data_IF_603600095252
#
_entry.id   IF_603600095252
#
_cell.length_a   1.000
_cell.length_b   1.000
_cell.length_c   1.000
_cell.angle_alpha   90.00
_cell.angle_beta   90.00
_cell.angle_gamma   90.00
#
_symmetry.space_group_name_H-M   'P 1'
#
loop_
_entity.id
_entity.type
_entity.pdbx_description
1 polymer ?
#
# COMPACT_ATOMS: atom_id res chain seq x y z
N UNK A 1 13.11 13.27 -2.84
CA UNK A 1 13.16 11.55 -2.91
C UNK A 1 13.46 11.17 -1.10
N UNK A 2 13.12 10.96 -0.56
CA UNK A 2 13.11 10.80 0.95
C UNK A 2 14.56 10.38 1.26
N UNK A 3 15.32 10.80 2.33
CA UNK A 3 16.70 10.52 2.50
C UNK A 3 17.00 9.09 3.47
N UNK A 4 17.88 8.70 3.67
CA UNK A 4 17.77 7.91 4.82
C UNK A 4 17.85 8.65 6.25
N UNK A 5 17.67 7.89 7.19
CA UNK A 5 17.54 8.97 8.10
C UNK A 5 18.68 8.01 8.94
N UNK A 6 18.96 7.23 8.75
CA UNK A 6 19.88 6.18 10.05
C UNK A 6 20.79 5.98 9.35
N UNK A 7 21.57 6.37 8.37
CA UNK A 7 22.67 6.68 7.49
C UNK A 7 23.57 7.83 8.14
N UNK A 8 24.97 7.74 8.21
CA UNK A 8 25.72 8.91 8.28
C UNK A 8 25.77 8.80 9.84
N UNK A 9 26.82 10.44 10.16
CA UNK A 9 26.99 10.66 10.92
C UNK A 9 25.81 10.86 12.06
N UNK A 10 26.24 11.10 13.33
CA UNK A 10 24.75 11.85 14.21
C UNK A 10 24.29 12.94 13.87
N UNK A 11 25.23 14.13 13.05
CA UNK A 11 24.48 15.11 12.61
C UNK A 11 24.04 14.99 11.11
N UNK A 12 24.49 14.12 10.26
CA UNK A 12 24.18 14.00 9.14
C UNK A 12 22.42 13.32 8.96
N UNK A 13 22.38 12.22 10.29
CA UNK A 13 20.76 11.72 10.73
C UNK A 13 20.00 12.87 10.95
N UNK A 14 20.45 13.89 12.10
CA UNK A 14 19.56 14.84 12.60
C UNK A 14 19.14 15.73 11.14
N UNK A 15 20.26 16.03 10.28
CA UNK A 15 19.91 16.73 8.37
C UNK A 15 18.69 16.08 8.06
N UNK A 16 19.18 15.09 7.36
CA UNK A 16 18.34 13.97 7.00
C UNK A 16 16.95 13.78 7.71
N UNK A 17 16.70 13.66 8.66
CA UNK A 17 15.54 13.70 9.19
C UNK A 17 14.74 14.85 9.46
N UNK A 18 15.33 16.07 9.32
CA UNK A 18 14.48 17.29 9.00
C UNK A 18 14.12 17.81 8.12
N UNK A 19 15.03 17.54 6.75
CA UNK A 19 15.03 17.63 5.37
C UNK A 19 13.33 16.33 4.81
N UNK A 20 13.49 15.42 6.20
CA UNK A 20 12.66 14.16 5.27
C UNK A 20 11.02 14.86 6.00
N UNK A 21 11.33 15.40 7.26
CA UNK A 21 10.20 16.01 7.81
C UNK A 21 9.49 16.67 7.20
N UNK A 22 10.35 18.00 6.77
CA UNK A 22 9.59 19.24 5.75
C UNK A 22 8.94 18.55 4.77
N UNK A 23 8.97 17.42 4.36
CA UNK A 23 8.63 16.77 2.93
C UNK A 23 7.28 15.96 2.93
N UNK A 24 7.08 15.76 4.39
CA UNK A 24 6.27 14.62 4.89
C UNK A 24 4.45 14.86 4.35
N UNK A 25 4.52 16.29 3.76
CA UNK A 25 3.48 16.36 3.43
C UNK A 25 2.74 16.03 1.97
N UNK A 26 4.06 15.38 1.76
CA UNK A 26 3.40 14.54 0.02
C UNK A 26 3.22 13.16 0.39
N UNK A 27 2.90 12.95 1.88
CA UNK A 27 2.64 11.12 2.21
C UNK A 27 1.45 10.64 2.41
N UNK A 28 0.11 11.96 2.99
CA UNK A 28 -1.31 11.42 2.17
C UNK A 28 -1.74 11.45 1.29
N UNK A 29 -1.13 11.83 0.21
CA UNK A 29 -1.66 11.85 -1.16
C UNK A 29 -1.11 10.42 -1.49
N UNK A 30 -0.11 10.06 -1.43
CA UNK A 30 0.41 8.60 -1.84
C UNK A 30 -0.72 7.55 -1.19
N UNK A 31 -0.62 8.28 0.73
CA UNK A 31 -1.91 7.13 0.91
C UNK A 31 -3.07 6.62 0.19
N UNK A 32 -3.74 8.18 -0.04
CA UNK A 32 -4.88 8.04 -0.40
C UNK A 32 -4.78 7.71 -2.27
N UNK A 33 -3.97 7.84 -2.62
CA UNK A 33 -3.46 6.91 -4.07
C UNK A 33 -3.82 5.57 -3.53
N UNK A 34 -3.20 4.92 -2.90
CA UNK A 34 -3.53 3.42 -2.36
C UNK A 34 -4.43 3.08 -1.61
N UNK A 35 -5.11 3.94 -0.92
CA UNK A 35 -6.60 3.87 -0.34
C UNK A 35 -7.74 3.63 -1.68
N UNK A 36 -7.07 4.46 -2.29
CA UNK A 36 -8.26 4.15 -4.26
C UNK A 36 -7.97 3.05 -4.74
N UNK A 37 -6.66 2.10 -4.66
CA UNK A 37 -6.11 0.85 -5.41
C UNK A 37 -6.97 -0.06 -4.55
N UNK A 38 -6.72 -0.24 -3.54
CA UNK A 38 -7.49 -0.99 -2.42
C UNK A 38 -8.67 -1.43 -2.73
N UNK A 39 -9.62 -0.06 -2.52
CA UNK A 39 -11.17 -0.02 -3.08
C UNK A 39 -11.51 -1.11 -4.31
N UNK A 40 -10.51 -0.18 -5.17
CA UNK A 40 -10.73 -0.80 -6.51
C UNK A 40 -10.46 -2.53 -6.75
N UNK A 41 -9.40 -2.74 -6.14
CA UNK A 41 -9.42 -4.27 -5.66
C UNK A 41 -10.20 -4.94 -4.85
N UNK A 42 -11.08 -4.56 -4.09
CA UNK A 42 -11.61 -4.82 -3.52
C UNK A 42 -13.30 -5.06 -4.38
N UNK A 43 -13.43 -4.09 -4.97
CA UNK A 43 -14.45 -4.38 -6.04
C UNK A 43 -14.22 -5.53 -6.86
N UNK A 44 -12.80 -5.21 -7.35
CA UNK A 44 -12.33 -6.65 -8.49
C UNK A 44 -13.00 -7.59 -7.63
N UNK A 45 -12.33 -8.38 -6.90
CA UNK A 45 -12.49 -9.32 -5.68
C UNK A 45 -14.07 -9.67 -5.81
N UNK A 46 -14.80 -8.43 -5.47
CA UNK A 46 -16.70 -9.15 -5.14
C UNK A 46 -16.85 -9.45 -6.76
N UNK A 47 -16.77 -8.55 -7.89
CA UNK A 47 -16.82 -9.12 -9.15
C UNK A 47 -16.80 -10.46 -9.40
N UNK A 48 -14.87 -10.68 -9.25
CA UNK A 48 -14.71 -12.18 -9.27
C UNK A 48 -15.66 -13.47 -8.68
N UNK A 49 -15.75 -12.78 -7.05
CA UNK A 49 -16.62 -13.92 -6.33
C UNK A 49 -17.61 -14.23 -6.68
N UNK A 50 -18.69 -13.10 -7.62
CA UNK A 50 -19.36 -13.60 -8.30
C UNK A 50 -19.47 -14.02 -9.75
N UNK A 51 -18.75 -13.98 -10.25
CA UNK A 51 -18.72 -15.02 -10.94
C UNK A 51 -17.78 -16.71 -11.06
N UNK A 52 -17.05 -16.76 -10.28
CA UNK A 52 -16.88 -17.89 -9.83
C UNK A 52 -18.52 -18.78 -9.32
N UNK A 53 -19.15 -18.16 -8.58
CA UNK A 53 -19.97 -18.89 -7.98
C UNK A 53 -21.21 -19.16 -9.27
N UNK A 54 -21.19 -18.14 -10.42
CA UNK A 54 -21.60 -18.76 -11.65
C UNK A 54 -20.77 -19.68 -12.80
N UNK A 55 -19.68 -20.03 -12.81
CA UNK A 55 -19.04 -20.66 -13.37
C UNK A 55 -19.23 -22.15 -13.22
N UNK A 56 -19.06 -23.27 -14.14
CA UNK A 56 -18.84 -24.04 -13.76
C UNK A 56 -17.53 -25.18 -12.97
N UNK A 57 -17.50 -25.75 -11.51
CA UNK A 57 -16.08 -25.71 -10.87
C UNK A 57 -15.40 -26.84 -11.48
N UNK A 58 -15.58 -27.21 -12.76
CA UNK A 58 -14.34 -27.99 -13.46
C UNK A 58 -14.01 -27.16 -15.22
N UNK A 59 -14.51 -25.80 -15.29
CA UNK A 59 -14.25 -25.11 -16.26
C UNK A 59 -13.33 -24.27 -16.52
N UNK A 60 -12.40 -23.95 -17.75
CA UNK A 60 -11.45 -23.57 -17.39
C UNK A 60 -11.50 -21.95 -17.24
N UNK A 61 -13.07 -21.27 -16.88
CA UNK A 61 -13.18 -20.07 -16.63
C UNK A 61 -13.20 -20.30 -15.13
N UNK A 62 -13.79 -20.92 -14.96
CA UNK A 62 -13.79 -21.02 -13.07
C UNK A 62 -12.22 -20.72 -12.78
N UNK A 63 -11.19 -21.49 -13.45
CA UNK A 63 -9.96 -21.46 -13.28
C UNK A 63 -9.36 -20.46 -13.58
N UNK A 64 -9.74 -19.96 -14.32
CA UNK A 64 -9.33 -18.22 -14.55
C UNK A 64 -9.54 -17.26 -13.72
N UNK A 65 -10.97 -17.39 -13.32
CA UNK A 65 -11.40 -16.48 -12.74
C UNK A 65 -10.89 -16.63 -10.89
N UNK A 66 -10.56 -17.99 -10.51
CA UNK A 66 -10.24 -18.25 -9.39
C UNK A 66 -8.59 -17.41 -9.26
N UNK A 67 -8.33 -17.55 -10.24
CA UNK A 67 -6.74 -17.35 -10.22
C UNK A 67 -6.73 -15.52 -10.21
N UNK A 68 -7.59 -15.31 -11.54
CA UNK A 68 -7.88 -13.48 -10.89
C UNK A 68 -8.63 -13.55 -9.66
N UNK A 69 -9.08 -13.84 -8.80
CA UNK A 69 -9.59 -13.33 -7.71
C UNK A 69 -8.36 -13.61 -6.48
N UNK A 70 -7.33 -14.67 -6.44
CA UNK A 70 -6.75 -14.64 -5.74
C UNK A 70 -5.21 -13.44 -6.20
N UNK A 71 -5.34 -13.32 -7.29
CA UNK A 71 -3.92 -12.41 -7.69
C UNK A 71 -4.62 -11.14 -7.04
N UNK A 72 -5.97 -10.60 -7.42
CA UNK A 72 -6.29 -9.37 -6.75
C UNK A 72 -6.48 -9.50 -5.01
N UNK A 73 -6.69 -10.24 -3.86
CA UNK A 73 -6.13 -10.71 -2.89
C UNK A 73 -5.17 -10.26 -2.53
N UNK A 74 -4.13 -10.67 -3.73
CA UNK A 74 -2.42 -10.41 -2.63
C UNK A 74 -2.26 -8.96 -3.00
N UNK A 75 -2.88 -8.56 -4.38
CA UNK A 75 -2.41 -7.19 -4.77
C UNK A 75 -3.32 -6.34 -3.61
N UNK A 76 -4.48 -6.56 -3.16
CA UNK A 76 -5.22 -5.89 -1.74
C UNK A 76 -4.24 -5.85 -0.31
N UNK A 77 -3.69 -6.81 -0.10
CA UNK A 77 -2.76 -6.54 0.96
C UNK A 77 -1.78 -6.49 0.96
N UNK A 78 -0.87 -6.30 -0.21
CA UNK A 78 0.53 -5.36 -0.78
C UNK A 78 -0.34 -3.92 -0.54
N UNK A 79 -1.62 -3.67 -1.09
CA UNK A 79 -1.80 -1.62 -1.07
C UNK A 79 -1.95 -1.90 0.97
N UNK A 80 -2.62 -2.63 1.10
CA UNK A 80 -3.01 -2.51 2.92
C UNK A 80 -1.33 -2.29 3.58
N UNK A 81 -0.57 -3.08 3.06
CA UNK A 81 1.10 -2.88 3.69
C UNK A 81 1.58 -1.52 3.51
N UNK A 82 1.47 -1.36 2.50
CA UNK A 82 1.90 0.14 2.02
C UNK A 82 1.45 1.33 2.28
N UNK A 83 0.14 1.32 2.51
CA UNK A 83 -0.90 2.31 3.35
C UNK A 83 0.01 2.26 4.97
N UNK A 84 -0.29 1.24 5.70
CA UNK A 84 0.38 1.08 7.10
C UNK A 84 1.72 1.88 7.24
N UNK A 85 2.79 1.19 6.12
CA UNK A 85 4.10 1.74 6.21
C UNK A 85 3.71 3.31 5.63
N UNK A 86 3.21 3.97 4.82
CA UNK A 86 3.34 5.46 4.11
C UNK A 86 3.21 6.08 5.71
N UNK A 87 1.94 5.63 6.09
CA UNK A 87 1.14 5.92 7.76
C UNK A 87 1.94 6.37 8.99
N UNK A 88 2.57 4.89 9.16
CA UNK A 88 3.84 4.67 10.08
C UNK A 88 4.83 6.09 9.54
N UNK A 89 5.42 6.23 8.47
CA UNK A 89 6.44 6.97 8.10
C UNK A 89 5.84 8.21 8.82
N UNK A 90 4.31 8.74 8.12
CA UNK A 90 3.88 10.11 8.27
C UNK A 90 4.14 10.78 9.76
N UNK A 91 3.67 9.55 10.68
CA UNK A 91 3.46 9.59 12.22
C UNK A 91 4.63 9.98 12.97
N UNK A 92 5.55 9.12 11.98
CA UNK A 92 7.19 8.96 12.90
C UNK A 92 7.79 10.48 12.51
N UNK A 93 7.24 11.11 11.19
CA UNK A 93 8.05 12.62 11.06
C UNK A 93 7.48 13.84 11.60
N UNK A 94 5.89 13.70 11.82
CA UNK A 94 4.89 14.37 12.28
C UNK A 94 5.64 14.11 13.87
N UNK A 95 5.40 13.75 14.79
CA UNK A 95 5.65 13.45 16.26
C UNK A 95 6.82 13.16 16.69
N UNK A 96 8.09 12.57 16.25
CA UNK A 96 9.13 11.99 17.19
C UNK A 96 10.06 13.26 16.99
N UNK A 97 10.22 13.81 18.32
CA UNK A 97 11.27 14.78 18.23
C UNK A 97 12.05 14.00 18.28
N UNK A 98 13.44 14.79 17.31
CA UNK A 98 15.03 14.24 17.71
C UNK A 98 15.18 15.36 19.12
#
# INVERSE_FOLDING_TARGET
MFRDAHRGTVEQRIANYRYNRERRGVLPFYVWKWIAIALCLMQVMRIFSDLMARTAAQSADHLCVTLACMSAGIGFAFACMVIVLLTATYFYLAWVKQ
#
